data_IF_873521137034
#
_entry.id   IF_873521137034
#
_cell.length_a   1.000
_cell.length_b   1.000
_cell.length_c   1.000
_cell.angle_alpha   90.00
_cell.angle_beta   90.00
_cell.angle_gamma   90.00
#
_symmetry.space_group_name_H-M   'P 1'
#
loop_
_entity.id
_entity.type
_entity.pdbx_description
1 polymer ?
#
# COMPACT_ATOMS: atom_id res chain seq x y z
N UNK A 1 1.87 -34.30 19.64
CA UNK A 1 0.60 -33.87 19.97
C UNK A 1 0.82 -32.94 21.14
N UNK A 2 1.34 -33.00 22.14
CA UNK A 2 1.21 -32.00 23.55
C UNK A 2 1.92 -30.51 22.71
N UNK A 3 1.89 -30.15 21.42
CA UNK A 3 2.56 -28.92 21.11
C UNK A 3 2.16 -28.69 19.58
N UNK A 4 0.40 -29.33 19.71
CA UNK A 4 -0.53 -28.92 18.14
C UNK A 4 -2.08 -28.73 19.39
N UNK A 5 -2.19 -27.21 18.98
CA UNK A 5 -3.30 -26.53 19.33
C UNK A 5 -4.55 -26.82 18.18
N UNK A 6 -5.67 -27.09 18.36
CA UNK A 6 -6.40 -27.04 17.39
C UNK A 6 -7.87 -26.01 17.62
N UNK A 7 -7.60 -25.04 17.01
CA UNK A 7 -8.81 -23.95 16.53
C UNK A 7 -9.68 -23.96 15.48
N UNK A 8 -10.61 -23.84 16.06
CA UNK A 8 -12.16 -23.44 14.87
C UNK A 8 -11.79 -22.57 14.03
N UNK A 9 -11.48 -21.19 14.50
CA UNK A 9 -11.02 -20.02 13.29
C UNK A 9 -9.66 -20.40 12.23
N UNK A 10 -9.10 -21.31 12.53
CA UNK A 10 -8.05 -21.53 11.77
C UNK A 10 -8.75 -21.48 10.13
N UNK A 11 -9.03 -20.67 9.31
CA UNK A 11 -9.36 -20.84 7.75
C UNK A 11 -8.70 -19.04 7.67
N UNK A 12 -8.51 -19.11 6.57
CA UNK A 12 -7.73 -18.16 5.79
C UNK A 12 -9.02 -17.95 4.68
N UNK A 13 -9.46 -16.30 4.49
CA UNK A 13 -10.20 -15.43 3.84
C UNK A 13 -9.59 -14.21 3.84
N UNK A 14 -9.80 -13.74 2.57
CA UNK A 14 -9.81 -12.35 2.20
C UNK A 14 -10.43 -11.86 0.65
N UNK A 15 -11.91 -11.49 1.30
CA UNK A 15 -12.49 -10.64 0.58
C UNK A 15 -13.45 -11.84 0.02
N UNK A 16 -13.76 -11.69 -1.15
CA UNK A 16 -14.11 -12.86 -2.76
C UNK A 16 -12.83 -13.53 -2.80
N UNK A 17 -12.82 -14.61 -3.22
CA UNK A 17 -11.94 -15.44 -3.97
C UNK A 17 -11.52 -16.74 -3.37
N UNK A 18 -10.10 -17.23 -3.78
CA UNK A 18 -9.81 -18.68 -3.39
C UNK A 18 -9.65 -18.39 -1.61
N UNK A 19 -9.87 -19.56 -0.97
CA UNK A 19 -10.12 -19.58 0.96
C UNK A 19 -9.71 -21.07 1.17
N UNK A 20 -9.62 -21.31 2.67
CA UNK A 20 -9.46 -22.72 2.88
C UNK A 20 -8.88 -22.72 4.47
N UNK A 21 -8.89 -24.09 5.12
CA UNK A 21 -8.18 -24.04 5.93
C UNK A 21 -6.78 -23.60 6.27
N UNK A 22 -7.06 -22.99 7.02
CA UNK A 22 -5.13 -23.24 7.48
C UNK A 22 -4.41 -23.86 8.66
N UNK A 23 -2.88 -24.26 8.60
CA UNK A 23 -2.38 -24.55 9.84
C UNK A 23 -0.96 -23.52 10.20
N UNK A 24 -1.23 -23.10 11.04
CA UNK A 24 0.16 -22.41 11.49
C UNK A 24 1.54 -22.67 12.72
N UNK A 25 2.97 -22.26 12.22
CA UNK A 25 3.98 -23.08 12.50
C UNK A 25 4.23 -21.66 13.29
N UNK A 26 4.11 -21.70 14.85
CA UNK A 26 4.22 -20.46 15.93
C UNK A 26 5.55 -20.64 16.80
N UNK A 27 6.14 -20.03 16.79
CA UNK A 27 7.80 -20.11 17.67
C UNK A 27 7.33 -19.23 19.21
N UNK A 28 7.52 -19.91 20.23
CA UNK A 28 7.16 -20.29 21.69
C UNK A 28 8.44 -19.40 22.16
N UNK A 29 8.13 -17.98 22.67
CA UNK A 29 9.09 -17.02 23.19
C UNK A 29 9.19 -17.00 24.53
N UNK A 30 8.51 -18.15 25.04
CA UNK A 30 8.10 -18.24 26.58
C UNK A 30 7.22 -17.44 27.43
N UNK A 31 7.23 -18.29 28.88
CA UNK A 31 6.35 -17.89 29.50
C UNK A 31 6.45 -16.15 29.98
N UNK A 32 7.52 -15.87 30.11
CA UNK A 32 7.83 -14.45 30.41
C UNK A 32 7.13 -13.30 29.67
N UNK A 33 6.84 -13.67 28.25
CA UNK A 33 6.53 -13.08 27.05
C UNK A 33 4.66 -13.06 27.19
N UNK A 34 4.25 -14.53 27.88
CA UNK A 34 3.06 -14.56 27.91
C UNK A 34 2.24 -13.55 28.63
N UNK A 35 0.69 -13.63 28.49
CA UNK A 35 -0.47 -12.77 29.54
C UNK A 35 -0.43 -13.07 31.30
N UNK A 36 0.32 -14.74 31.32
CA UNK A 36 0.57 -14.62 32.79
C UNK A 36 -0.84 -15.78 33.18
N UNK A 37 -1.71 -15.91 31.96
CA UNK A 37 -3.01 -16.52 32.26
C UNK A 37 -2.50 -18.44 32.27
N UNK A 38 -3.07 -19.35 33.28
CA UNK A 38 -2.91 -20.51 33.35
C UNK A 38 -3.58 -21.50 31.80
N UNK A 39 -4.05 -20.54 30.83
CA UNK A 39 -4.66 -20.98 29.41
C UNK A 39 -4.21 -20.47 28.64
N UNK A 40 -2.76 -20.10 28.54
CA UNK A 40 -2.04 -19.29 27.66
C UNK A 40 -1.56 -20.31 26.19
N UNK A 41 -1.76 -20.63 25.71
CA UNK A 41 -1.55 -21.11 24.50
C UNK A 41 -1.32 -20.88 22.90
N UNK A 42 -1.23 -21.16 21.67
CA UNK A 42 -0.90 -20.68 20.75
C UNK A 42 -2.85 -20.26 20.22
N UNK A 43 -2.99 -18.89 19.57
CA UNK A 43 -4.23 -18.13 19.82
C UNK A 43 -4.83 -17.39 20.75
N UNK A 44 -3.76 -17.37 21.70
CA UNK A 44 -3.89 -16.14 22.78
C UNK A 44 -3.32 -14.91 22.22
N UNK A 45 -4.19 -13.69 22.58
CA UNK A 45 -3.71 -12.37 21.86
C UNK A 45 -2.55 -12.23 22.53
N UNK A 46 -1.16 -12.26 23.27
CA UNK A 46 -0.16 -12.35 23.66
C UNK A 46 0.89 -12.73 23.41
N UNK A 47 1.76 -11.42 23.17
CA UNK A 47 3.17 -11.65 22.34
C UNK A 47 3.65 -12.86 22.42
N UNK A 48 3.51 -14.30 23.24
CA UNK A 48 4.42 -15.08 23.79
C UNK A 48 4.39 -16.40 22.48
N UNK A 49 3.34 -16.54 21.59
CA UNK A 49 3.61 -17.24 20.76
C UNK A 49 3.58 -16.34 19.16
N UNK A 50 4.60 -16.27 18.79
CA UNK A 50 5.06 -15.47 17.34
C UNK A 50 4.15 -16.73 16.18
N UNK A 51 3.75 -16.52 15.40
CA UNK A 51 2.95 -17.26 14.28
C UNK A 51 4.70 -16.30 13.35
N UNK A 52 5.31 -18.00 12.73
CA UNK A 52 6.26 -17.38 11.73
C UNK A 52 5.91 -18.39 10.52
N UNK A 53 4.91 -19.17 10.11
CA UNK A 53 4.77 -19.85 8.97
C UNK A 53 3.09 -20.15 9.12
N UNK A 54 2.28 -19.53 7.76
CA UNK A 54 1.30 -20.43 7.61
C UNK A 54 0.90 -21.33 6.30
N UNK A 55 0.28 -22.04 6.70
CA UNK A 55 0.26 -23.14 5.62
C UNK A 55 -1.47 -23.21 4.64
N UNK A 56 -1.92 -22.39 4.16
CA UNK A 56 -2.99 -22.46 3.94
C UNK A 56 -4.03 -23.56 2.58
N UNK A 57 -4.86 -24.43 2.92
CA UNK A 57 -4.86 -24.99 2.04
C UNK A 57 -6.30 -24.73 1.04
N UNK A 58 -6.07 -23.99 0.44
CA UNK A 58 -7.08 -23.42 -0.52
C UNK A 58 -8.11 -24.74 -1.34
N UNK A 59 -9.01 -24.45 -0.65
CA UNK A 59 -9.97 -25.81 -1.51
C UNK A 59 -11.13 -25.25 -2.00
N UNK A 60 -11.44 -23.66 -1.20
CA UNK A 60 -13.07 -23.59 -1.69
C UNK A 60 -12.64 -21.87 -2.78
N UNK A 61 -13.32 -21.25 -3.09
CA UNK A 61 -13.63 -20.03 -3.59
C UNK A 61 -15.00 -19.71 -3.11
N UNK A 62 -14.35 -18.29 -2.18
CA UNK A 62 -15.70 -17.49 -1.74
C UNK A 62 -16.35 -16.56 -2.57
N UNK A 63 -18.06 -16.69 -2.73
CA UNK A 63 -18.40 -15.44 -3.90
C UNK A 63 -19.18 -14.49 -3.29
N UNK A 64 -19.68 -13.65 -3.73
CA UNK A 64 -20.01 -12.29 -3.39
C UNK A 64 -21.02 -12.47 -2.27
N UNK A 65 -21.89 -13.43 -2.50
CA UNK A 65 -23.05 -13.91 -1.47
C UNK A 65 -22.91 -14.14 -0.15
N UNK A 66 -21.28 -14.95 0.08
CA UNK A 66 -20.53 -14.94 1.00
C UNK A 66 -20.68 -16.79 1.12
N UNK A 67 -21.22 -17.86 -0.17
CA UNK A 67 -20.88 -18.79 -0.20
C UNK A 67 -19.99 -19.41 -0.87
N UNK A 68 -19.68 -20.98 -0.21
CA UNK A 68 -17.80 -20.97 -0.70
C UNK A 68 -17.86 -22.35 -1.58
N UNK A 69 -17.64 -22.10 -2.97
CA UNK A 69 -17.90 -23.25 -4.16
C UNK A 69 -16.33 -24.02 -4.02
N UNK A 70 -16.85 -25.10 -4.04
CA UNK A 70 -15.29 -25.68 -4.29
C UNK A 70 -14.40 -25.66 -5.26
N UNK A 71 -13.25 -25.63 -4.79
CA UNK A 71 -11.99 -25.36 -6.29
C UNK A 71 -12.21 -26.52 -7.11
N UNK A 72 -11.86 -26.79 -8.42
CA UNK A 72 -11.48 -28.04 -8.87
C UNK A 72 -10.31 -28.55 -9.24
N UNK A 73 -9.34 -27.61 -9.01
CA UNK A 73 -7.89 -27.42 -8.18
C UNK A 73 -7.27 -27.35 -6.76
N UNK A 74 -7.39 -27.87 -6.25
CA UNK A 74 -7.11 -27.64 -4.45
C UNK A 74 -5.54 -27.06 -4.54
N UNK A 75 -5.32 -26.25 -3.97
CA UNK A 75 -3.90 -25.87 -3.81
C UNK A 75 -3.16 -25.75 -2.13
N UNK A 76 -2.03 -25.63 -1.60
CA UNK A 76 -1.34 -25.22 -1.06
C UNK A 76 -0.82 -24.06 -1.37
N UNK A 77 -1.33 -22.56 -0.37
CA UNK A 77 -0.71 -21.45 -0.43
C UNK A 77 -0.07 -21.50 0.59
N UNK A 78 1.27 -20.90 1.05
CA UNK A 78 2.09 -20.80 2.09
C UNK A 78 2.75 -19.74 2.49
N UNK A 79 2.80 -18.93 3.42
CA UNK A 79 3.80 -17.62 3.58
C UNK A 79 4.07 -17.82 4.66
N UNK A 80 5.75 -17.14 4.74
CA UNK A 80 6.66 -17.41 6.31
C UNK A 80 7.38 -15.73 5.65
N UNK A 81 6.93 -15.13 7.05
CA UNK A 81 7.43 -13.60 7.70
C UNK A 81 8.97 -13.68 7.76
N UNK A 82 9.51 -13.29 7.04
CA UNK A 82 11.05 -13.19 7.00
C UNK A 82 11.28 -12.36 8.01
N UNK A 83 11.11 -10.91 8.18
CA UNK A 83 11.91 -10.48 9.63
C UNK A 83 11.19 -11.29 11.02
N UNK A 84 10.09 -11.86 10.65
CA UNK A 84 9.92 -12.80 11.95
C UNK A 84 10.68 -13.80 12.23
N UNK A 85 11.25 -14.31 11.22
CA UNK A 85 11.86 -15.57 10.85
C UNK A 85 13.43 -15.47 11.30
N UNK A 86 13.90 -13.97 10.65
CA UNK A 86 15.22 -13.34 11.82
C UNK A 86 14.99 -13.12 12.89
N UNK A 87 14.03 -12.37 12.91
CA UNK A 87 13.91 -12.41 14.73
C UNK A 87 14.55 -13.49 15.37
N UNK A 88 13.63 -14.70 15.30
CA UNK A 88 13.70 -16.11 16.04
C UNK A 88 15.07 -16.33 15.97
N UNK A 89 15.99 -16.19 14.74
CA UNK A 89 17.19 -17.13 14.24
C UNK A 89 18.36 -15.90 14.95
N UNK A 90 18.02 -14.58 14.93
CA UNK A 90 18.86 -13.67 15.98
C UNK A 90 18.76 -13.52 16.85
N UNK A 91 17.64 -13.90 17.67
CA UNK A 91 17.35 -13.96 19.33
C UNK A 91 16.88 -12.62 19.60
N UNK A 92 16.30 -12.01 18.82
CA UNK A 92 15.96 -10.35 18.75
C UNK A 92 14.35 -10.67 19.80
N UNK A 93 14.47 -8.76 20.04
CA UNK A 93 13.06 -8.99 21.15
C UNK A 93 12.31 -9.06 20.35
N UNK A 94 12.31 -8.26 18.83
CA UNK A 94 10.99 -8.23 17.91
C UNK A 94 11.90 -7.66 16.35
N UNK A 95 11.24 -7.80 15.41
CA UNK A 95 11.18 -7.75 14.51
C UNK A 95 11.95 -6.22 13.88
N UNK A 96 11.71 -5.24 14.59
CA UNK A 96 12.32 -4.04 14.80
C UNK A 96 14.03 -4.09 15.23
N UNK A 97 14.49 -5.35 15.91
CA UNK A 97 16.21 -5.32 16.34
C UNK A 97 16.77 -6.07 15.11
N UNK A 98 16.10 -6.61 14.40
CA UNK A 98 16.58 -7.56 13.25
C UNK A 98 17.58 -6.27 12.68
N UNK A 99 18.76 -7.25 11.87
CA UNK A 99 19.74 -6.53 10.88
C UNK A 99 19.23 -6.49 9.20
N UNK A 100 17.91 -6.47 9.55
CA UNK A 100 16.70 -5.84 8.13
C UNK A 100 16.22 -4.92 8.61
N UNK A 101 16.44 -4.35 9.76
CA UNK A 101 14.98 -3.08 9.96
C UNK A 101 16.24 -2.24 11.14
N UNK A 102 16.82 -2.78 11.82
CA UNK A 102 17.14 -2.20 12.85
C UNK A 102 18.84 -0.89 12.77
N UNK A 103 19.13 -1.09 11.87
CA UNK A 103 19.97 -0.21 11.05
C UNK A 103 19.15 1.26 10.61
N UNK A 104 18.59 0.58 10.21
CA UNK A 104 17.55 1.96 9.72
C UNK A 104 16.90 3.08 10.85
N UNK A 105 16.28 1.93 12.20
CA UNK A 105 16.05 3.04 13.43
C UNK A 105 17.41 3.68 13.88
N UNK A 106 18.35 3.08 13.89
CA UNK A 106 19.89 3.75 14.42
C UNK A 106 19.98 4.75 13.40
N UNK A 107 19.97 5.02 12.55
CA UNK A 107 20.35 6.18 11.40
C UNK A 107 19.41 7.28 11.56
N UNK A 108 17.92 6.71 12.15
CA UNK A 108 16.94 7.80 12.47
C UNK A 108 17.42 8.51 14.10
N UNK A 109 17.35 7.74 14.35
CA UNK A 109 17.62 7.69 15.99
C UNK A 109 19.12 8.60 16.11
N UNK A 110 20.01 8.59 15.22
CA UNK A 110 21.28 9.43 15.41
C UNK A 110 20.98 10.98 14.46
N UNK A 111 19.75 10.84 13.53
CA UNK A 111 19.36 12.05 13.22
C UNK A 111 18.75 12.82 13.75
N UNK A 112 17.99 12.27 14.51
CA UNK A 112 17.40 13.12 15.99
C UNK A 112 17.66 13.31 17.11
N UNK A 113 19.05 12.38 17.17
CA UNK A 113 19.68 12.81 18.39
C UNK A 113 19.13 11.94 19.43
N UNK A 114 18.38 10.87 19.71
CA UNK A 114 17.85 10.24 20.58
C UNK A 114 18.46 8.89 20.82
N UNK A 115 18.23 8.35 21.58
CA UNK A 115 18.75 7.00 21.64
C UNK A 115 17.37 5.77 21.78
N UNK A 116 17.50 4.99 20.69
CA UNK A 116 16.53 3.92 20.89
C UNK A 116 16.00 3.04 22.61
N UNK A 117 14.97 2.94 23.13
CA UNK A 117 14.90 2.10 24.20
C UNK A 117 14.66 3.05 25.52
N UNK A 118 14.89 4.47 25.18
CA UNK A 118 14.82 5.58 26.20
C UNK A 118 13.64 5.66 26.66
N UNK A 119 12.51 5.49 25.97
CA UNK A 119 11.49 5.52 26.27
C UNK A 119 10.15 4.94 25.20
N UNK A 120 9.30 4.84 25.35
CA UNK A 120 8.27 4.23 24.40
C UNK A 120 7.53 4.95 23.59
N UNK A 121 7.09 6.39 23.58
CA UNK A 121 6.99 7.28 22.45
C UNK A 121 8.17 7.24 21.48
N UNK A 122 9.60 7.41 21.53
CA UNK A 122 10.04 7.27 20.91
C UNK A 122 10.21 6.46 19.92
N UNK A 123 10.25 5.32 20.90
CA UNK A 123 10.83 3.80 20.37
C UNK A 123 9.77 3.93 19.29
N UNK A 124 8.17 3.96 19.62
CA UNK A 124 7.30 4.23 18.59
C UNK A 124 8.10 5.04 17.28
N UNK A 125 8.05 5.98 17.54
CA UNK A 125 8.39 7.21 16.40
C UNK A 125 9.57 6.36 15.67
N UNK A 126 10.38 6.16 16.00
CA UNK A 126 11.80 5.71 15.50
C UNK A 126 11.29 4.44 14.23
N UNK A 127 10.77 3.65 15.18
CA UNK A 127 9.69 2.10 14.47
C UNK A 127 9.17 2.62 13.40
N UNK A 128 7.91 3.66 13.43
CA UNK A 128 7.49 3.93 12.57
C UNK A 128 8.10 4.34 11.27
N UNK A 129 9.40 5.37 11.41
CA UNK A 129 10.21 5.83 11.05
C UNK A 129 10.50 4.62 9.82
N UNK A 130 11.28 3.65 10.68
CA UNK A 130 12.06 2.79 9.63
C UNK A 130 11.31 1.81 8.72
N UNK A 131 10.16 1.21 9.50
CA UNK A 131 9.12 0.85 8.78
C UNK A 131 8.49 1.48 7.73
N UNK A 132 7.75 2.56 7.57
CA UNK A 132 7.38 3.53 6.84
C UNK A 132 8.59 3.52 5.38
N UNK A 133 9.93 4.01 5.88
CA UNK A 133 11.24 4.41 4.75
C UNK A 133 11.35 3.39 4.09
N UNK A 134 11.43 2.24 4.75
CA UNK A 134 11.86 0.87 3.92
C UNK A 134 10.45 0.41 3.07
N UNK A 135 8.98 0.54 3.38
CA UNK A 135 8.11 0.66 2.74
C UNK A 135 7.89 1.27 1.37
N UNK A 136 7.78 3.19 1.58
CA UNK A 136 8.09 4.03 0.68
C UNK A 136 9.62 3.20 -0.24
N UNK A 137 10.47 3.38 -0.23
CA UNK A 137 11.41 3.31 -0.31
C UNK A 137 11.14 1.46 -2.01
N UNK A 138 10.76 0.40 -1.48
CA UNK A 138 10.39 -0.48 -2.15
C UNK A 138 8.80 0.10 -3.05
N UNK A 139 7.79 0.55 -2.33
CA UNK A 139 6.96 1.21 -3.49
C UNK A 139 7.33 2.05 -4.46
N UNK A 140 8.38 2.82 -4.50
CA UNK A 140 8.47 3.86 -5.92
C UNK A 140 9.57 2.77 -6.85
N UNK A 141 10.29 1.95 -5.94
CA UNK A 141 11.07 1.07 -7.02
C UNK A 141 10.25 0.04 -7.80
N UNK A 142 8.89 -0.39 -7.09
CA UNK A 142 7.68 -0.99 -7.91
C UNK A 142 6.98 -0.16 -8.92
N UNK A 143 7.40 1.18 -8.74
CA UNK A 143 6.59 2.38 -9.53
C UNK A 143 5.51 2.98 -9.20
N UNK A 144 5.15 2.79 -8.09
CA UNK A 144 4.34 3.55 -7.27
C UNK A 144 4.57 5.15 -7.06
N UNK A 145 3.82 5.78 -7.06
CA UNK A 145 4.26 7.27 -7.53
C UNK A 145 3.35 8.10 -6.22
N UNK A 146 3.33 9.02 -5.34
CA UNK A 146 2.81 9.45 -4.74
C UNK A 146 1.21 9.98 -4.97
N UNK A 147 0.16 9.96 -4.86
CA UNK A 147 -0.89 10.42 -5.42
C UNK A 147 -2.17 10.42 -4.38
N UNK A 148 -3.30 11.20 -4.82
CA UNK A 148 -4.39 11.31 -3.79
C UNK A 148 -5.53 9.91 -3.87
N UNK A 149 -5.41 9.15 -5.17
CA UNK A 149 -6.14 8.31 -5.18
C UNK A 149 -4.99 6.66 -5.31
N UNK A 150 -5.73 5.61 -4.88
CA UNK A 150 -5.38 4.03 -4.77
C UNK A 150 -3.98 3.86 -4.58
N UNK A 151 -2.98 3.30 -5.19
CA UNK A 151 -1.99 2.58 -4.24
C UNK A 151 -0.93 4.20 -3.94
N UNK A 152 -0.98 4.90 -4.53
CA UNK A 152 -0.05 5.86 -4.53
C UNK A 152 -0.59 6.88 -3.31
N UNK A 153 -2.02 6.88 -2.77
CA UNK A 153 -2.32 7.36 -1.86
C UNK A 153 -1.71 7.04 -0.72
N UNK A 154 -1.85 4.97 -0.43
CA UNK A 154 -1.05 4.59 0.69
C UNK A 154 0.41 5.19 0.75
N UNK A 155 0.82 5.00 -0.11
CA UNK A 155 2.26 5.49 -0.08
C UNK A 155 2.62 6.81 0.30
N UNK A 156 1.54 7.69 -0.12
CA UNK A 156 1.52 9.44 0.14
C UNK A 156 1.46 9.30 1.54
N UNK A 157 0.61 8.51 2.19
CA UNK A 157 0.06 8.65 3.63
C UNK A 157 1.29 8.03 4.53
N UNK A 158 1.68 7.18 4.42
CA UNK A 158 2.99 6.41 4.98
C UNK A 158 4.10 6.92 4.99
N UNK A 159 4.60 7.93 3.79
CA UNK A 159 5.45 8.79 4.01
C UNK A 159 5.37 10.04 4.68
N UNK A 160 4.23 10.54 4.74
CA UNK A 160 3.51 11.54 5.58
C UNK A 160 3.76 11.71 7.15
N UNK A 161 3.21 10.12 6.92
CA UNK A 161 3.20 9.47 8.64
C UNK A 161 4.72 9.15 9.37
N UNK A 162 5.50 9.35 8.53
CA UNK A 162 7.03 9.17 9.08
C UNK A 162 7.37 10.60 9.11
N UNK A 163 7.53 11.31 7.83
CA UNK A 163 7.55 12.72 8.42
C UNK A 163 7.11 13.88 9.78
N UNK A 164 5.93 12.74 10.06
CA UNK A 164 5.11 13.53 11.16
C UNK A 164 5.92 13.12 12.66
N UNK A 165 6.10 11.59 12.40
CA UNK A 165 7.22 10.63 13.67
C UNK A 165 8.58 11.29 13.79
N UNK A 166 8.97 12.22 12.83
CA UNK A 166 10.40 12.81 12.62
C UNK A 166 10.14 14.02 13.41
N UNK A 167 9.15 14.82 13.37
CA UNK A 167 8.57 15.97 13.84
C UNK A 167 8.50 15.69 15.13
N UNK A 168 8.23 14.95 15.59
CA UNK A 168 7.92 13.92 17.45
C UNK A 168 9.04 14.21 17.94
N UNK A 169 9.80 13.84 17.36
CA UNK A 169 11.53 13.30 17.11
C UNK A 169 12.45 14.80 17.48
N UNK A 170 11.55 15.59 17.18
CA UNK A 170 12.39 17.33 17.34
C UNK A 170 13.15 17.44 16.12
N UNK A 171 13.02 16.96 15.23
CA UNK A 171 13.63 16.71 13.55
C UNK A 171 12.86 18.05 12.75
N UNK A 172 13.84 18.48 12.28
CA UNK A 172 13.37 19.83 11.44
C UNK A 172 13.81 19.75 10.14
N UNK A 173 13.22 20.29 9.06
CA UNK A 173 13.23 19.85 7.80
C UNK A 173 13.02 18.61 7.19
N UNK A 174 13.56 18.06 6.15
CA UNK A 174 13.55 16.68 5.51
C UNK A 174 15.01 15.95 6.11
N UNK A 175 14.66 14.83 5.96
CA UNK A 175 15.51 14.08 6.47
C UNK A 175 15.39 12.31 5.97
N UNK A 176 14.26 12.27 5.36
CA UNK A 176 14.31 11.05 5.11
C UNK A 176 15.02 10.39 3.92
N UNK A 177 15.34 10.99 3.11
CA UNK A 177 16.50 10.61 1.85
C UNK A 177 17.90 10.06 1.87
N UNK A 178 18.50 9.94 3.79
CA UNK A 178 19.56 9.52 3.67
C UNK A 178 19.26 8.25 4.47
N UNK A 179 18.38 8.19 4.83
CA UNK A 179 17.85 6.99 5.78
C UNK A 179 17.35 5.68 4.26
N UNK A 180 16.70 6.43 3.17
CA UNK A 180 16.94 5.91 1.91
C UNK A 180 18.17 4.56 1.46
N UNK A 181 19.33 5.42 1.63
CA UNK A 181 20.49 4.94 1.49
C UNK A 181 20.83 3.56 2.58
N UNK A 182 20.48 4.06 3.63
CA UNK A 182 20.41 2.63 4.53
C UNK A 182 19.22 1.55 3.97
N UNK A 183 18.39 2.15 3.73
CA UNK A 183 17.45 0.84 3.21
C UNK A 183 17.80 0.39 2.00
N UNK A 184 18.49 0.76 0.97
CA UNK A 184 19.24 0.21 -0.42
C UNK A 184 20.53 -0.66 0.07
N UNK A 185 21.03 -0.16 0.90
CA UNK A 185 22.46 -0.80 1.69
C UNK A 185 21.94 -2.26 2.33
N UNK A 186 20.86 -2.40 2.73
CA UNK A 186 19.95 -3.62 3.54
C UNK A 186 19.40 -4.51 2.41
N UNK A 187 18.28 -4.00 1.45
CA UNK A 187 17.55 -4.40 0.69
C UNK A 187 18.44 -4.72 -1.07
N UNK A 188 19.17 -4.18 -1.12
CA UNK A 188 19.70 -4.31 -2.22
C UNK A 188 20.08 -4.96 -2.75
N UNK A 189 20.78 -5.99 -2.01
CA UNK A 189 21.49 -7.03 -2.66
C UNK A 189 21.09 -8.26 -2.67
N UNK A 190 19.36 -8.21 -2.29
CA UNK A 190 18.31 -8.84 -2.04
C UNK A 190 17.33 -8.59 -4.02
N UNK A 191 17.18 -7.21 -4.02
CA UNK A 191 16.38 -6.90 -4.42
C UNK A 191 16.75 -6.33 -5.72
N UNK A 192 17.96 -6.21 -6.87
CA UNK A 192 18.25 -4.92 -7.39
C UNK A 192 17.51 -3.71 -7.81
N UNK A 193 16.68 -3.74 -8.17
CA UNK A 193 15.87 -2.64 -8.38
C UNK A 193 15.35 -2.05 -7.71
N UNK A 194 15.74 -1.89 -6.06
CA UNK A 194 16.28 -1.02 -5.17
C UNK A 194 17.32 -0.20 -5.28
N UNK A 195 18.04 -0.75 -5.27
CA UNK A 195 19.58 -0.28 -5.84
C UNK A 195 19.51 0.49 -7.36
N UNK A 196 19.51 -0.23 -8.51
CA UNK A 196 18.99 0.39 -9.45
C UNK A 196 18.15 1.73 -9.89
N UNK A 197 17.42 1.80 -9.00
CA UNK A 197 16.31 2.99 -8.82
C UNK A 197 16.67 3.91 -8.02
N UNK A 198 17.65 3.55 -6.89
CA UNK A 198 18.29 4.78 -5.64
C UNK A 198 17.88 6.13 -6.27
N UNK A 199 18.06 6.57 -7.23
CA UNK A 199 17.92 8.35 -7.24
C UNK A 199 17.24 8.32 -8.04
N UNK A 200 16.19 7.66 -8.13
CA UNK A 200 14.65 8.16 -8.71
C UNK A 200 13.93 8.03 -7.18
N UNK A 201 14.13 7.13 -6.54
CA UNK A 201 13.49 7.07 -5.22
C UNK A 201 13.75 8.33 -4.34
N UNK A 202 15.17 8.49 -4.43
CA UNK A 202 15.53 10.00 -3.62
C UNK A 202 14.71 11.02 -3.84
N UNK A 203 15.07 11.27 -5.20
CA UNK A 203 14.07 12.61 -5.33
C UNK A 203 12.42 12.44 -5.37
N UNK A 204 11.64 11.11 -5.58
CA UNK A 204 10.24 11.57 -5.40
C UNK A 204 10.16 11.99 -3.88
N UNK A 205 11.05 11.09 -2.90
CA UNK A 205 10.63 11.10 -1.21
C UNK A 205 11.08 12.80 -1.01
N UNK A 206 12.18 13.10 -1.77
CA UNK A 206 12.79 14.62 -1.53
C UNK A 206 11.32 15.49 -1.71
N UNK A 207 11.19 15.68 -3.04
CA UNK A 207 10.10 16.35 -3.50
C UNK A 207 8.61 15.94 -2.35
N UNK A 208 7.99 15.04 -2.25
CA UNK A 208 7.10 14.95 -1.90
C UNK A 208 7.23 15.30 -0.41
N UNK A 209 8.24 15.34 0.40
CA UNK A 209 8.87 15.32 2.04
C UNK A 209 8.92 17.13 1.88
N UNK A 210 9.69 17.67 0.88
CA UNK A 210 9.61 19.23 0.84
C UNK A 210 8.49 19.89 1.27
N UNK A 211 7.53 19.36 0.39
CA UNK A 211 5.91 19.92 0.12
C UNK A 211 5.14 20.01 0.75
N UNK A 212 5.02 18.80 1.81
CA UNK A 212 4.48 18.26 3.21
C UNK A 212 4.98 19.07 4.34
N UNK A 213 6.12 19.10 4.64
CA UNK A 213 6.84 19.91 5.72
C UNK A 213 6.38 21.70 5.06
N UNK A 214 6.39 21.96 4.07
CA UNK A 214 5.87 23.42 4.08
C UNK A 214 4.45 23.62 4.92
N UNK A 215 3.50 22.90 4.63
CA UNK A 215 2.22 22.85 5.71
C UNK A 215 2.13 22.27 6.35
N UNK A 216 2.87 21.71 7.13
CA UNK A 216 3.02 20.94 8.59
C UNK A 216 2.83 20.88 9.31
N UNK A 217 3.49 22.29 9.18
CA UNK A 217 3.79 23.56 10.96
C UNK A 217 2.49 24.28 10.62
N UNK A 218 1.86 24.63 10.05
CA UNK A 218 0.84 25.44 9.58
C UNK A 218 -0.83 24.03 10.11
N UNK A 219 -0.76 22.85 9.24
CA UNK A 219 -2.12 22.19 9.80
C UNK A 219 -1.92 21.70 11.22
N UNK A 220 -0.45 21.06 11.50
CA UNK A 220 -0.39 20.99 12.89
C UNK A 220 -0.60 21.95 13.97
N UNK A 221 -0.34 23.14 13.81
CA UNK A 221 -1.14 24.40 14.94
C UNK A 221 -2.50 24.22 14.29
N UNK A 222 -2.89 24.57 13.61
CA UNK A 222 -4.73 24.35 13.41
C UNK A 222 -5.25 23.35 14.05
N UNK A 223 -5.04 22.22 13.97
CA UNK A 223 -5.05 20.72 14.45
C UNK A 223 -5.08 21.03 16.02
N UNK A 224 -4.08 21.33 16.74
CA UNK A 224 -4.24 21.30 17.95
C UNK A 224 -4.93 22.79 18.69
N UNK A 225 -5.30 23.78 17.73
CA UNK A 225 -5.81 24.91 18.25
C UNK A 225 -7.76 24.19 18.02
N UNK A 226 -7.82 23.84 16.80
CA UNK A 226 -9.24 22.58 16.98
C UNK A 226 -9.45 22.14 17.81
N UNK A 227 -8.77 20.94 18.50
CA UNK A 227 -8.76 19.91 19.76
C UNK A 227 -8.59 20.94 20.98
N UNK A 228 -7.99 21.73 21.59
CA UNK A 228 -8.11 22.65 22.58
C UNK A 228 -9.52 23.25 22.68
N UNK A 229 -10.23 24.20 21.33
CA UNK A 229 -11.36 24.41 21.21
C UNK A 229 -12.50 23.36 21.54
N UNK A 230 -12.57 22.32 20.64
CA UNK A 230 -13.44 21.43 21.21
C UNK A 230 -13.44 20.46 21.76
N UNK A 231 -12.37 20.70 23.16
CA UNK A 231 -12.34 19.91 24.35
C UNK A 231 -12.57 21.09 25.53
N UNK A 232 -12.73 21.97 25.42
CA UNK A 232 -13.28 23.52 26.03
C UNK A 232 -14.31 23.57 25.80
N UNK A 233 -15.21 23.47 24.61
CA UNK A 233 -16.93 23.39 24.26
C UNK A 233 -17.44 21.84 25.24
N UNK A 234 -16.37 20.65 25.23
CA UNK A 234 -16.99 19.37 25.47
C UNK A 234 -17.38 18.56 24.77
N UNK A 235 -16.94 18.83 23.72
CA UNK A 235 -17.13 17.70 22.39
C UNK A 235 -15.71 17.07 22.37
N UNK A 236 -16.41 15.82 21.74
CA UNK A 236 -15.65 14.63 21.61
C UNK A 236 -15.22 14.36 19.93
N UNK A 237 -15.62 14.79 19.33
CA UNK A 237 -15.58 14.09 17.83
C UNK A 237 -15.08 16.07 16.77
N UNK A 238 -14.14 16.08 15.89
CA UNK A 238 -13.86 16.97 14.76
C UNK A 238 -14.63 16.89 13.92
N UNK A 239 -15.41 17.69 13.37
CA UNK A 239 -16.32 17.93 12.09
C UNK A 239 -15.93 17.33 10.62
N UNK A 240 -16.29 16.45 10.38
CA UNK A 240 -15.71 16.20 9.03
C UNK A 240 -15.20 17.35 8.37
N UNK A 241 -15.82 18.09 7.69
CA UNK A 241 -15.44 19.17 6.85
C UNK A 241 -14.27 20.06 7.88
N UNK A 242 -13.70 19.74 8.79
CA UNK A 242 -12.18 20.27 9.61
C UNK A 242 -11.46 19.37 9.25
N UNK A 243 -11.59 17.90 9.18
CA UNK A 243 -10.65 16.80 8.51
C UNK A 243 -10.76 17.33 7.00
N UNK A 244 -11.71 17.38 6.09
CA UNK A 244 -11.94 17.67 4.68
C UNK A 244 -10.60 18.97 4.82
N UNK A 245 -10.97 20.08 5.40
CA UNK A 245 -10.01 21.14 5.36
C UNK A 245 -8.30 21.01 5.24
N UNK A 246 -8.59 20.15 6.15
CA UNK A 246 -6.73 19.66 6.93
C UNK A 246 -6.66 18.77 5.37
N UNK A 247 -7.24 17.87 5.35
CA UNK A 247 -6.78 17.07 3.98
C UNK A 247 -6.33 17.80 2.43
N UNK A 248 -7.46 18.53 2.18
CA UNK A 248 -7.80 18.76 1.38
C UNK A 248 -6.33 20.43 0.73
N UNK A 249 -6.68 21.25 1.90
CA UNK A 249 -5.67 22.40 1.88
C UNK A 249 -4.03 22.41 2.28
N UNK A 250 -3.88 21.32 3.63
CA UNK A 250 -2.69 21.28 4.18
C UNK A 250 -2.20 19.87 3.80
N UNK A 251 -2.67 19.05 2.95
CA UNK A 251 -2.16 18.25 2.39
C UNK A 251 -2.60 16.87 4.11
N UNK A 252 -3.07 17.04 4.81
CA UNK A 252 -3.05 15.69 5.73
C UNK A 252 -3.76 14.83 5.62
N UNK A 253 -3.43 13.52 5.26
CA UNK A 253 -4.47 12.34 5.43
C UNK A 253 -5.33 12.28 6.44
N UNK A 254 -6.47 11.81 6.09
CA UNK A 254 -7.37 11.60 7.31
C UNK A 254 -7.16 10.65 8.58
N UNK A 255 -6.67 9.75 7.86
CA UNK A 255 -5.79 9.01 9.18
C UNK A 255 -5.07 9.62 9.79
N UNK A 256 -3.71 10.74 9.29
CA UNK A 256 -3.14 11.35 9.90
C UNK A 256 -4.05 11.87 10.94
N UNK A 257 -5.12 12.65 10.52
CA UNK A 257 -6.03 13.60 11.53
C UNK A 257 -6.71 12.77 12.33
N UNK A 258 -6.87 11.83 12.51
CA UNK A 258 -7.50 10.96 13.37
C UNK A 258 -6.56 10.43 14.11
N UNK A 259 -5.49 9.92 13.99
CA UNK A 259 -4.34 9.89 14.79
C UNK A 259 -4.08 10.90 15.88
N UNK A 260 -3.84 11.20 15.85
CA UNK A 260 -3.73 13.06 16.39
C UNK A 260 -4.80 13.77 17.08
N UNK A 261 -5.97 13.38 16.10
CA UNK A 261 -7.08 13.45 17.12
C UNK A 261 -7.13 12.33 18.44
N UNK A 262 -7.39 11.28 18.32
CA UNK A 262 -7.28 10.10 19.16
C UNK A 262 -6.34 10.61 20.30
N UNK A 263 -5.22 10.62 20.03
CA UNK A 263 -3.57 11.38 21.58
C UNK A 263 -4.61 12.48 21.75
N UNK A 264 -5.38 13.33 21.28
CA UNK A 264 -6.05 14.15 21.91
C UNK A 264 -7.61 13.70 22.67
N UNK A 265 -7.49 12.68 23.01
CA UNK A 265 -8.90 11.92 22.98
C UNK A 265 -10.45 12.19 22.44
N UNK A 266 -9.85 12.79 20.83
CA UNK A 266 -11.29 12.90 20.35
C UNK A 266 -11.36 12.14 19.41
N UNK A 267 -12.63 11.50 18.69
CA UNK A 267 -12.61 10.83 16.95
C UNK A 267 -12.57 11.89 16.30
N UNK A 268 -12.72 11.66 14.54
CA UNK A 268 -13.03 12.32 14.27
C UNK A 268 -14.93 11.97 13.19
N UNK A 269 -15.61 12.78 12.47
CA UNK A 269 -16.54 12.63 11.43
C UNK A 269 -15.88 12.06 10.25
N UNK A 270 -16.26 10.95 9.84
CA UNK A 270 -15.06 10.32 9.24
C UNK A 270 -16.69 10.27 7.99
N UNK A 271 -17.86 10.17 8.59
CA UNK A 271 -19.13 10.39 7.27
C UNK A 271 -19.34 11.79 6.95
N UNK A 272 -18.97 12.72 7.85
CA UNK A 272 -18.77 14.44 7.40
C UNK A 272 -17.81 14.31 6.76
N UNK A 273 -16.50 13.86 6.59
CA UNK A 273 -15.39 13.58 5.79
C UNK A 273 -15.53 13.44 4.11
N UNK A 274 -16.30 12.04 4.61
CA UNK A 274 -16.57 11.13 3.01
C UNK A 274 -17.68 11.93 2.06
N UNK A 275 -19.06 12.56 3.08
CA UNK A 275 -19.55 13.67 2.14
C UNK A 275 -18.42 14.91 2.08
N UNK A 276 -18.11 15.78 2.27
CA UNK A 276 -17.41 16.78 1.92
C UNK A 276 -16.37 16.17 0.61
N UNK A 277 -15.60 14.97 0.80
CA UNK A 277 -14.98 14.35 -0.66
C UNK A 277 -15.99 13.71 -1.80
N UNK A 278 -17.02 13.46 -1.48
CA UNK A 278 -17.98 12.99 -2.61
C UNK A 278 -19.08 14.60 -3.00
N UNK A 279 -18.71 15.83 -2.34
CA UNK A 279 -19.15 16.42 -3.06
C UNK A 279 -17.99 17.56 -3.92
N UNK A 280 -16.75 17.70 -3.42
CA UNK A 280 -15.14 17.97 -4.07
C UNK A 280 -15.02 17.44 -5.35
N UNK A 281 -15.26 15.82 -5.33
CA UNK A 281 -15.23 15.03 -6.61
C UNK A 281 -16.26 15.41 -7.35
N UNK A 282 -17.69 15.62 -6.89
CA UNK A 282 -18.81 16.07 -8.04
C UNK A 282 -18.00 17.43 -8.43
N UNK A 283 -17.97 18.62 -7.82
CA UNK A 283 -17.59 19.95 -8.48
C UNK A 283 -16.18 19.55 -9.60
N UNK A 284 -15.49 18.93 -8.84
CA UNK A 284 -14.09 18.74 -10.64
C UNK A 284 -14.50 17.62 -11.28
N UNK A 285 -15.24 16.92 -10.75
CA UNK A 285 -15.81 16.38 -12.22
C UNK A 285 -16.72 17.54 -13.45
N UNK A 286 -17.48 18.05 -12.90
CA UNK A 286 -18.64 19.01 -13.33
C UNK A 286 -17.13 20.08 -14.13
N UNK A 287 -16.34 20.86 -13.62
CA UNK A 287 -15.81 21.53 -13.74
C UNK A 287 -14.49 20.69 -15.02
N UNK A 288 -14.96 19.45 -14.97
CA UNK A 288 -13.52 19.00 -16.20
C UNK A 288 -14.61 18.68 -17.14
N UNK A 289 -15.81 18.29 -17.14
CA UNK A 289 -16.52 17.98 -17.93
C UNK A 289 -16.94 19.26 -18.85
N UNK A 290 -16.50 20.92 -18.83
CA UNK A 290 -16.05 21.66 -19.48
C UNK A 290 -14.95 21.23 -20.29
N UNK A 291 -13.85 21.33 -19.57
CA UNK A 291 -12.72 20.69 -20.69
C UNK A 291 -12.17 19.73 -21.39
N UNK A 292 -13.52 18.15 -20.77
CA UNK A 292 -13.30 17.37 -21.69
C UNK A 292 -14.37 17.10 -22.33
N UNK A 293 -15.31 17.90 -22.79
CA UNK A 293 -16.15 17.53 -23.91
C UNK A 293 -15.24 17.41 -25.16
N UNK A 294 -14.16 16.86 -24.91
CA UNK A 294 -12.99 16.60 -26.50
C UNK A 294 -12.13 15.24 -26.01
N UNK A 295 -12.41 14.70 -25.09
CA UNK A 295 -11.84 13.19 -24.93
C UNK A 295 -13.24 12.31 -24.21
N UNK A 296 -14.15 12.01 -25.52
CA UNK A 296 -14.51 10.48 -24.87
C UNK A 296 -13.78 9.32 -25.27
N UNK A 297 -13.88 8.50 -24.55
CA UNK A 297 -13.44 6.97 -24.96
C UNK A 297 -14.08 6.38 -26.00
N UNK A 298 -13.12 5.62 -27.15
CA UNK A 298 -14.41 5.62 -28.12
C UNK A 298 -15.20 4.20 -27.22
N UNK A 299 -16.61 3.80 -28.10
CA UNK A 299 -17.01 2.64 -27.60
C UNK A 299 -16.71 1.51 -27.64
N UNK A 300 -15.74 0.95 -26.78
CA UNK A 300 -15.36 -0.13 -26.97
C UNK A 300 -16.31 -1.49 -25.81
N UNK A 301 -17.49 -0.69 -25.34
CA UNK A 301 -17.67 -1.75 -24.87
C UNK A 301 -18.50 -2.86 -25.86
N UNK A 302 -18.19 -3.32 -26.92
CA UNK A 302 -18.89 -4.39 -27.59
C UNK A 302 -17.21 -5.74 -28.08
N UNK A 303 -16.26 -4.97 -27.14
CA UNK A 303 -15.15 -5.96 -27.72
C UNK A 303 -15.21 -6.84 -26.73
N UNK A 304 -15.19 -8.11 -26.14
CA UNK A 304 -15.03 -9.15 -25.63
C UNK A 304 -13.64 -9.65 -26.17
N UNK A 305 -12.45 -9.95 -25.45
CA UNK A 305 -11.19 -10.44 -25.27
C UNK A 305 -10.95 -11.35 -24.64
N UNK A 306 -10.19 -12.25 -25.03
CA UNK A 306 -9.90 -13.40 -23.97
C UNK A 306 -8.51 -13.29 -23.28
N UNK A 307 -8.61 -12.97 -21.86
CA UNK A 307 -7.52 -12.90 -20.92
C UNK A 307 -7.12 -14.34 -20.69
N UNK A 308 -5.61 -14.68 -20.79
CA UNK A 308 -5.27 -15.89 -20.71
C UNK A 308 -4.08 -15.92 -19.31
N UNK A 309 -4.56 -16.67 -18.71
CA UNK A 309 -4.24 -17.11 -17.24
C UNK A 309 -3.36 -17.77 -17.09
N UNK A 310 -2.61 -18.41 -18.20
CA UNK A 310 -1.45 -19.50 -17.75
C UNK A 310 -0.16 -19.02 -17.74
N UNK A 311 0.87 -19.14 -17.75
CA UNK A 311 2.03 -18.63 -17.34
C UNK A 311 2.63 -18.90 -19.24
N UNK A 312 2.00 -18.11 -20.06
CA UNK A 312 2.09 -17.75 -21.82
C UNK A 312 2.97 -16.59 -21.74
N UNK A 313 4.08 -16.53 -22.17
CA UNK A 313 4.94 -15.52 -22.80
C UNK A 313 4.89 -14.82 -23.92
N UNK A 314 4.17 -15.48 -24.41
CA UNK A 314 3.76 -15.23 -25.86
C UNK A 314 2.47 -15.67 -26.69
N UNK A 315 1.86 -14.96 -27.03
CA UNK A 315 0.67 -15.39 -27.93
C UNK A 315 0.59 -14.75 -29.00
N UNK A 316 -0.38 -15.51 -30.40
CA UNK A 316 -0.56 -14.50 -31.37
C UNK A 316 -2.31 -14.24 -31.38
N UNK A 317 -2.13 -13.21 -31.38
CA UNK A 317 -3.58 -12.19 -31.47
C UNK A 317 -3.39 -11.31 -32.88
N UNK A 318 -4.91 -10.57 -32.78
CA UNK A 318 -5.54 -10.19 -33.92
C UNK A 318 -6.12 -8.80 -32.99
N UNK A 319 -5.30 -7.28 -33.98
CA UNK A 319 -5.49 -6.10 -33.46
C UNK A 319 -6.97 -6.05 -33.54
N UNK A 320 -7.69 -5.48 -32.91
CA UNK A 320 -9.53 -5.56 -33.06
C UNK A 320 -9.49 -4.30 -32.87
N UNK A 321 -9.14 -3.44 -31.90
CA UNK A 321 -9.38 -2.02 -32.11
C UNK A 321 -7.58 -1.26 -31.61
N UNK A 322 -7.57 -0.13 -32.56
CA UNK A 322 -6.79 0.76 -32.60
C UNK A 322 -7.43 2.31 -32.19
N UNK A 323 -7.17 2.82 -31.30
CA UNK A 323 -7.67 3.89 -31.04
C UNK A 323 -6.48 5.24 -30.24
N UNK A 324 -6.96 6.63 -30.17
CA UNK A 324 -6.55 8.07 -29.07
C UNK A 324 -7.48 7.95 -28.99
N UNK A 325 -7.18 8.07 -27.81
CA UNK A 325 -8.58 8.73 -26.88
C UNK A 325 -9.52 8.07 -27.39
N UNK A 326 -10.49 9.10 -27.71
CA UNK A 326 -11.89 8.79 -28.00
C UNK A 326 -11.90 8.30 -29.86
N UNK A 327 -11.13 8.68 -30.14
CA UNK A 327 -10.61 8.35 -31.76
C UNK A 327 -10.65 7.03 -32.09
N UNK A 328 -11.30 6.02 -32.41
CA UNK A 328 -10.78 4.75 -33.88
C UNK A 328 -9.84 5.67 -34.75
N UNK A 329 -8.19 4.68 -34.42
CA UNK A 329 -7.81 5.02 -35.66
C UNK A 329 -7.79 3.15 -36.81
N UNK A 330 -7.46 3.58 -38.45
CA UNK A 330 -6.94 2.93 -38.96
C UNK A 330 -5.58 2.33 -39.15
N UNK A 331 -4.80 3.19 -38.59
CA UNK A 331 -3.47 3.20 -38.58
C UNK A 331 -2.83 4.23 -37.30
N UNK A 332 -1.34 4.17 -37.04
CA UNK A 332 -0.74 4.48 -36.13
C UNK A 332 1.07 4.65 -37.01
N UNK A 333 1.28 5.77 -36.57
CA UNK A 333 2.57 6.29 -36.81
C UNK A 333 3.50 6.13 -35.84
N UNK A 334 4.84 5.74 -36.64
CA UNK A 334 6.07 5.57 -35.28
C UNK A 334 6.22 7.00 -34.76
N UNK A 335 6.02 6.28 -33.05
CA UNK A 335 6.09 7.69 -32.06
C UNK A 335 5.16 7.54 -31.42
N UNK A 336 4.05 7.76 -32.09
CA UNK A 336 2.22 7.38 -31.48
C UNK A 336 2.16 6.79 -30.42
N UNK A 337 1.47 7.59 -29.37
CA UNK A 337 0.45 6.83 -28.23
C UNK A 337 -0.50 6.30 -28.62
N UNK A 338 -0.84 5.10 -28.42
CA UNK A 338 -1.94 4.32 -29.11
C UNK A 338 -2.64 3.60 -28.04
N UNK A 339 -3.80 3.20 -28.11
CA UNK A 339 -4.81 2.14 -27.17
C UNK A 339 -5.22 0.72 -27.87
N UNK A 340 -4.60 -0.11 -27.95
CA UNK A 340 -5.04 -1.52 -28.28
C UNK A 340 -5.72 -1.89 -27.70
N UNK A 341 -6.74 -3.17 -28.70
CA UNK A 341 -7.42 -4.18 -27.96
C UNK A 341 -6.85 -5.12 -28.74
N UNK A 342 -6.52 -6.51 -28.52
CA UNK A 342 -6.51 -7.45 -28.72
C UNK A 342 -7.36 -8.29 -28.68
N UNK A 343 -7.44 -9.22 -29.47
CA UNK A 343 -8.52 -10.29 -29.62
C UNK A 343 -8.26 -11.89 -28.47
N UNK A 344 -7.13 -11.64 -28.02
CA UNK A 344 -6.29 -12.29 -26.79
C UNK A 344 -5.07 -11.87 -26.39
N UNK A 345 -5.31 -11.86 -25.00
CA UNK A 345 -3.57 -11.30 -24.96
C UNK A 345 -3.26 -12.13 -23.08
N UNK A 346 -2.08 -12.34 -23.42
CA UNK A 346 -0.81 -12.86 -22.03
C UNK A 346 -1.27 -11.80 -20.64
N UNK A 347 -1.29 -10.65 -20.92
CA UNK A 347 -0.67 -9.30 -20.10
C UNK A 347 -1.75 -9.33 -19.43
N UNK A 348 -1.20 -9.48 -17.90
CA UNK A 348 -2.07 -9.12 -16.92
C UNK A 348 -3.14 -7.72 -16.72
N UNK A 349 -3.74 -7.21 -16.59
CA UNK A 349 -4.31 -5.94 -16.76
C UNK A 349 -4.00 -5.35 -15.10
N UNK A 350 -4.11 -4.59 -15.01
CA UNK A 350 -3.98 -3.68 -13.43
C UNK A 350 -5.17 -3.89 -13.05
N UNK A 351 -4.91 -4.64 -11.59
CA UNK A 351 -5.84 -4.94 -10.65
C UNK A 351 -5.62 -5.55 -9.36
N UNK A 352 -6.04 -5.76 -8.15
CA UNK A 352 -5.91 -6.57 -6.75
C UNK A 352 -4.74 -6.10 -6.42
N UNK A 353 -4.26 -4.56 -6.39
CA UNK A 353 -2.95 -4.10 -6.10
C UNK A 353 -1.59 -4.26 -6.88
N UNK A 354 -2.00 -5.04 -8.01
CA UNK A 354 -0.87 -5.55 -9.20
C UNK A 354 -0.92 -4.51 -9.98
N UNK A 355 0.26 -4.02 -10.63
CA UNK A 355 0.34 -3.23 -11.92
C UNK A 355 0.38 -4.00 -12.99
N UNK A 356 -0.46 -3.04 -14.04
CA UNK A 356 -0.27 -3.96 -15.14
C UNK A 356 0.96 -4.65 -15.86
N UNK A 357 1.03 -5.37 -16.83
CA UNK A 357 2.08 -5.79 -17.72
C UNK A 357 2.56 -5.08 -18.53
N UNK A 358 3.83 -5.42 -19.04
CA UNK A 358 4.62 -4.34 -20.03
C UNK A 358 5.27 -5.51 -20.77
N UNK A 359 5.47 -4.73 -22.36
CA UNK A 359 5.96 -5.68 -23.34
C UNK A 359 5.86 -5.55 -24.36
N UNK A 360 5.99 -6.15 -26.01
CA UNK A 360 5.77 -5.75 -26.92
C UNK A 360 4.79 -6.26 -27.56
N UNK A 361 4.53 -5.58 -28.83
CA UNK A 361 3.43 -6.58 -30.24
C UNK A 361 4.68 -6.56 -30.89
N UNK A 362 4.97 -7.60 -32.21
CA UNK A 362 5.65 -7.73 -32.74
C UNK A 362 4.91 -8.36 -33.72
N UNK A 363 4.93 -7.09 -35.16
CA UNK A 363 4.17 -7.57 -36.14
C UNK A 363 4.59 -7.30 -37.16
N UNK A 364 4.31 -7.93 -38.70
CA UNK A 364 5.07 -7.68 -39.75
C UNK A 364 5.54 -6.20 -40.23
N UNK A 365 4.87 -5.61 -39.73
CA UNK A 365 5.20 -4.14 -40.05
C UNK A 365 6.18 -3.47 -39.28
N UNK A 366 6.15 -4.37 -38.12
CA UNK A 366 7.17 -3.35 -37.09
C UNK A 366 6.59 -3.42 -35.44
N UNK A 367 7.59 -3.11 -34.52
CA UNK A 367 7.12 -3.33 -32.71
C UNK A 367 6.33 -1.89 -31.91
N UNK A 368 5.27 -2.62 -31.78
CA UNK A 368 4.98 -1.57 -30.27
C UNK A 368 5.37 -1.72 -29.55
N UNK A 369 5.75 -0.95 -28.20
CA UNK A 369 6.35 -1.34 -26.98
C UNK A 369 4.93 -1.07 -26.07
N UNK A 370 4.36 -1.96 -24.93
CA UNK A 370 3.38 -1.64 -23.87
C UNK A 370 3.96 -1.04 -22.98
N UNK A 371 3.41 0.06 -22.24
CA UNK A 371 3.50 1.09 -21.32
C UNK A 371 2.41 0.57 -20.09
N UNK A 372 1.68 -0.20 -20.30
CA UNK A 372 0.41 -0.80 -19.38
C UNK A 372 -0.11 -1.38 -19.69
N UNK A 373 -1.09 -2.04 -19.25
CA UNK A 373 -2.30 -3.02 -19.52
C UNK A 373 -3.44 -2.74 -18.48
N UNK A 374 -4.79 -2.23 -18.95
CA UNK A 374 -5.88 -1.87 -17.63
C UNK A 374 -6.86 -2.85 -18.39
N UNK A 375 -8.25 -3.04 -17.49
CA UNK A 375 -9.28 -3.72 -17.88
C UNK A 375 -10.45 -2.40 -17.57
N UNK A 376 -11.44 -2.81 -18.66
CA UNK A 376 -12.48 -2.17 -18.16
C UNK A 376 -13.84 -2.60 -17.39
N UNK A 377 -14.45 -2.07 -16.95
CA UNK A 377 -15.63 -2.79 -15.82
C UNK A 377 -16.03 -3.80 -16.67
N UNK A 378 -16.08 -3.46 -17.77
CA UNK A 378 -16.81 -4.80 -18.34
C UNK A 378 -16.18 -5.82 -18.72
N UNK A 379 -15.04 -6.03 -18.52
CA UNK A 379 -13.93 -6.95 -18.65
C UNK A 379 -13.31 -7.12 -19.86
N UNK A 380 -13.49 -5.98 -20.66
CA UNK A 380 -12.57 -6.01 -21.96
C UNK A 380 -10.69 -5.36 -21.18
N UNK A 381 -10.02 -5.99 -21.83
CA UNK A 381 -8.53 -5.66 -21.43
C UNK A 381 -7.65 -4.57 -22.78
N UNK A 382 -7.41 -3.82 -22.70
CA UNK A 382 -6.52 -2.85 -23.37
C UNK A 382 -5.24 -2.66 -22.90
N UNK A 383 -4.09 -1.99 -24.03
CA UNK A 383 -2.95 -1.88 -24.11
C UNK A 383 -2.82 -0.71 -24.44
#
# INVERSE_FOLDING_TARGET
ESHIARLDDNFWEIGEGPCGPDSEIFYDLGPERGCGEPGCAPGCDCDRYLEIWNLVFTQFNKQADGSYVPLEKKNIDTGAGLERLASVLQNCESNFETDLIFPIIEAAAKKAGVTYHTDADTDVSLKVIADHTRAVTALISDGVLPSNEGRGYVLRRILRRAVRHGRLLGIEGPFLVPLIDVVVDILGPGIASIAEKKDFVKRVVANEEERFNQTLAQGLSLLSDLVEDLKAKGADTIPGTDVFKLYDTYGFPWELTEEIAAEGGLAIDKEGFDAAMAEQRTRAREARVDQDAKVATPDITFLANENLTEDINTVEAKVMMLGEGATRLDSAADGQEVTIILSSTPFHAEGGGQVGDTGFLVGPMGKIEIHNTKRLPEGTVYH
#
